data_IF_673307279207
#
_entry.id   IF_673307279207
#
_cell.length_a   1.000
_cell.length_b   1.000
_cell.length_c   1.000
_cell.angle_alpha   90.00
_cell.angle_beta   90.00
_cell.angle_gamma   90.00
#
_symmetry.space_group_name_H-M   'P 1'
#
loop_
_entity.id
_entity.type
_entity.pdbx_description
1 polymer ?
#
# COMPACT_ATOMS: atom_id res chain seq x y z
N UNK A 1 -1.09 0.78 15.17
CA UNK A 1 0.28 1.60 14.38
C UNK A 1 0.38 1.04 12.84
N UNK A 2 -0.60 0.17 12.15
CA UNK A 2 -0.80 -0.04 11.01
C UNK A 2 -0.91 0.47 9.99
N UNK A 3 -1.83 1.51 10.67
CA UNK A 3 -2.36 3.05 9.66
C UNK A 3 -1.33 3.61 8.93
N UNK A 4 0.12 3.44 9.72
CA UNK A 4 0.61 4.75 10.08
C UNK A 4 1.70 5.23 8.39
N UNK A 5 1.80 3.82 7.64
CA UNK A 5 1.93 3.79 6.14
C UNK A 5 0.83 4.36 5.14
N UNK A 6 -0.67 3.91 5.73
CA UNK A 6 -1.79 4.80 4.84
C UNK A 6 -1.35 6.15 5.43
N UNK A 7 -1.44 6.67 5.94
CA UNK A 7 -1.04 7.97 6.18
C UNK A 7 -0.15 8.50 5.48
N UNK A 8 1.24 7.91 5.54
CA UNK A 8 2.40 8.53 4.82
C UNK A 8 2.21 8.59 3.77
N UNK A 9 1.66 7.74 3.07
CA UNK A 9 1.44 7.18 1.57
C UNK A 9 0.55 8.28 0.88
N UNK A 10 -0.49 8.98 1.14
CA UNK A 10 -1.47 9.25 1.27
C UNK A 10 -0.54 10.80 0.94
N UNK A 11 -0.08 10.90 2.05
CA UNK A 11 0.56 12.26 2.52
C UNK A 11 1.50 12.81 1.66
N UNK A 12 2.30 11.97 1.06
CA UNK A 12 3.42 11.85 0.41
C UNK A 12 3.09 11.90 -0.84
N UNK A 13 2.22 11.52 -1.55
CA UNK A 13 1.68 11.27 -2.67
C UNK A 13 1.32 12.61 -3.13
N UNK A 14 0.50 13.11 -2.38
CA UNK A 14 -0.56 14.30 -2.35
C UNK A 14 0.56 15.52 -1.84
N UNK A 15 1.85 15.27 -1.49
CA UNK A 15 3.20 16.36 -1.31
C UNK A 15 2.71 17.10 -0.02
N UNK A 16 1.56 16.22 0.74
CA UNK A 16 1.20 17.40 1.91
C UNK A 16 2.43 17.24 3.05
N UNK A 17 3.09 18.02 4.06
CA UNK A 17 4.08 18.25 4.59
C UNK A 17 4.02 17.86 6.39
N UNK A 18 2.74 17.77 6.69
CA UNK A 18 3.03 17.37 8.07
C UNK A 18 1.41 16.86 8.45
N UNK A 19 1.48 16.16 9.01
CA UNK A 19 0.06 14.93 9.62
C UNK A 19 0.24 15.39 11.16
N UNK A 20 -1.08 15.94 11.04
CA UNK A 20 -1.19 16.09 12.90
C UNK A 20 -2.00 14.88 13.09
N UNK A 21 -1.72 14.19 14.21
CA UNK A 21 -2.70 13.36 15.04
C UNK A 21 -3.17 13.64 16.14
N UNK A 22 -4.58 13.32 16.96
CA UNK A 22 -4.95 13.41 18.08
C UNK A 22 -4.68 11.97 18.64
N UNK A 23 -3.49 11.65 19.43
CA UNK A 23 -3.22 10.82 20.16
C UNK A 23 -4.44 10.50 21.55
N UNK A 24 -5.19 9.16 21.35
CA UNK A 24 -6.33 9.28 22.23
C UNK A 24 -5.87 8.36 23.84
N UNK A 25 -6.28 8.32 24.44
CA UNK A 25 -6.46 7.10 25.42
C UNK A 25 -7.48 5.97 25.34
N UNK A 26 -6.94 4.52 25.89
CA UNK A 26 -7.67 3.92 25.33
C UNK A 26 -8.89 3.45 26.35
N UNK A 27 -8.76 4.14 27.73
CA UNK A 27 -9.52 4.29 29.10
C UNK A 27 -10.61 5.13 29.19
N UNK A 28 -10.53 6.24 28.46
CA UNK A 28 -11.62 7.35 28.43
C UNK A 28 -12.08 8.05 27.21
N UNK A 29 -11.18 7.37 26.03
CA UNK A 29 -11.33 7.57 24.34
C UNK A 29 -11.48 8.92 24.34
N UNK A 30 -10.46 9.96 24.91
CA UNK A 30 -10.74 10.88 25.38
C UNK A 30 -9.14 11.80 24.72
N UNK A 31 -8.81 12.56 23.26
CA UNK A 31 -7.81 13.05 23.10
C UNK A 31 -7.02 13.37 23.60
N UNK A 32 -6.23 13.29 24.28
CA UNK A 32 -5.00 13.68 25.59
C UNK A 32 -3.66 14.56 24.77
N UNK A 33 -3.56 14.16 23.40
CA UNK A 33 -2.45 15.00 22.80
C UNK A 33 -2.66 15.09 21.63
N UNK A 34 -2.16 16.57 20.76
CA UNK A 34 -2.54 16.65 19.33
C UNK A 34 -0.50 16.30 19.39
N UNK A 35 -0.41 15.76 18.40
CA UNK A 35 0.78 15.73 17.63
C UNK A 35 1.05 16.24 15.84
N UNK A 36 2.12 16.84 16.06
CA UNK A 36 2.50 17.11 14.29
C UNK A 36 3.45 16.59 14.11
N UNK A 37 3.81 15.30 13.35
CA UNK A 37 4.87 14.55 12.45
C UNK A 37 5.17 14.92 11.03
N UNK A 38 6.32 15.54 10.80
CA UNK A 38 6.64 15.95 9.44
C UNK A 38 6.24 14.64 8.45
N UNK A 39 5.89 14.89 7.39
CA UNK A 39 5.58 13.20 6.68
C UNK A 39 6.43 12.54 6.68
N UNK A 40 7.52 13.10 5.60
CA UNK A 40 9.09 12.56 5.51
C UNK A 40 9.30 11.62 6.71
N UNK A 41 9.68 12.30 7.83
CA UNK A 41 10.04 11.75 8.86
C UNK A 41 9.11 10.73 9.63
N UNK A 42 7.94 10.17 9.28
CA UNK A 42 6.72 9.46 9.84
C UNK A 42 7.61 8.39 9.63
N UNK A 43 7.97 7.96 8.69
CA UNK A 43 8.47 6.08 8.56
C UNK A 43 9.89 6.03 9.70
N UNK A 44 10.62 7.06 10.05
CA UNK A 44 12.04 7.20 11.11
C UNK A 44 11.44 7.59 12.25
N UNK A 45 9.57 7.66 12.49
CA UNK A 45 9.47 8.17 13.96
C UNK A 45 9.68 7.20 14.98
N UNK A 46 9.60 7.60 16.01
CA UNK A 46 9.45 6.73 17.38
C UNK A 46 8.43 5.45 17.06
N UNK A 47 7.58 5.48 16.11
CA UNK A 47 6.23 5.10 15.74
C UNK A 47 6.32 3.91 14.95
N UNK A 48 7.14 3.51 14.01
CA UNK A 48 7.32 3.37 12.99
C UNK A 48 8.75 2.75 12.56
N UNK A 49 9.51 3.17 13.12
CA UNK A 49 10.92 3.01 13.12
C UNK A 49 10.93 1.53 12.72
N UNK A 50 11.67 1.18 11.64
CA UNK A 50 11.86 -0.25 11.18
C UNK A 50 10.68 -0.92 10.34
N UNK A 51 9.72 -0.67 10.31
CA UNK A 51 8.49 -1.51 9.84
C UNK A 51 8.35 -1.36 8.47
N UNK A 52 8.78 -0.57 7.49
CA UNK A 52 8.47 -0.25 6.23
C UNK A 52 9.92 1.03 5.66
N UNK A 53 10.41 0.98 4.75
CA UNK A 53 11.43 1.25 3.78
C UNK A 53 10.96 2.38 2.91
N UNK A 54 10.55 4.12 3.30
CA UNK A 54 10.45 4.95 2.14
C UNK A 54 11.02 4.47 0.52
N UNK A 55 11.95 4.71 0.65
CA UNK A 55 12.16 4.56 -0.73
C UNK A 55 12.37 3.20 -1.38
N UNK A 56 11.91 1.74 0.07
CA UNK A 56 11.20 0.80 -1.35
C UNK A 56 9.78 0.99 -1.36
N UNK A 57 8.69 1.61 -0.73
CA UNK A 57 7.51 2.28 -0.77
C UNK A 57 7.27 2.57 -2.81
N UNK A 58 8.62 3.85 -2.31
CA UNK A 58 8.16 4.83 -3.80
C UNK A 58 8.51 4.12 -4.79
N UNK A 59 10.02 3.18 -4.69
CA UNK A 59 10.52 2.16 -5.81
C UNK A 59 9.28 1.16 -6.43
N UNK A 60 9.01 0.76 -5.28
CA UNK A 60 7.66 -0.44 -5.84
C UNK A 60 6.36 0.39 -6.32
N UNK A 61 6.05 1.66 -5.88
CA UNK A 61 5.05 2.19 -6.88
C UNK A 61 5.05 2.38 -7.69
N UNK A 62 6.66 3.62 -7.99
CA UNK A 62 7.29 3.60 -9.57
C UNK A 62 7.29 2.88 -10.54
N UNK A 63 8.22 1.26 -10.33
CA UNK A 63 7.98 0.17 -10.85
C UNK A 63 6.91 -0.41 -11.59
N UNK A 64 5.85 -0.26 -10.44
CA UNK A 64 3.96 -0.24 -10.85
C UNK A 64 3.37 0.39 -11.55
N UNK A 65 3.85 1.84 -11.60
CA UNK A 65 3.17 2.76 -12.48
C UNK A 65 3.96 2.56 -14.04
N UNK A 66 5.34 2.37 -14.23
CA UNK A 66 6.02 2.15 -15.23
C UNK A 66 5.35 0.53 -15.88
N UNK A 67 4.93 -0.56 -15.00
CA UNK A 67 4.58 -1.56 -15.92
C UNK A 67 2.95 -1.20 -16.42
N UNK A 68 2.45 0.15 -15.54
CA UNK A 68 0.98 0.38 -15.90
C UNK A 68 1.39 0.98 -17.33
N UNK A 69 2.04 1.93 -17.37
CA UNK A 69 1.89 2.54 -18.45
C UNK A 69 2.65 1.82 -19.66
N UNK A 70 2.98 0.82 -19.23
CA UNK A 70 3.91 -0.61 -21.05
C UNK A 70 2.67 -0.97 -21.50
N UNK A 71 1.62 -1.49 -20.38
CA UNK A 71 0.80 -2.54 -20.68
C UNK A 71 -0.75 -1.78 -21.12
N UNK A 72 -0.88 -0.45 -21.01
CA UNK A 72 -1.98 0.19 -21.52
C UNK A 72 -1.08 1.54 -22.46
N UNK A 73 -0.93 0.88 -24.00
CA UNK A 73 -0.10 1.79 -24.67
C UNK A 73 -1.37 2.32 -25.51
N UNK A 74 -2.67 2.57 -25.28
CA UNK A 74 -3.42 3.04 -26.12
C UNK A 74 -4.34 4.20 -25.25
N UNK A 75 -4.71 5.43 -25.38
CA UNK A 75 -5.63 6.04 -24.77
C UNK A 75 -6.81 5.63 -25.41
N UNK A 76 -7.12 4.63 -25.72
CA UNK A 76 -8.46 3.93 -26.34
C UNK A 76 -9.93 4.12 -25.21
N UNK A 77 -10.39 5.10 -24.80
CA UNK A 77 -11.21 5.26 -24.09
C UNK A 77 -12.49 4.50 -23.67
N UNK A 78 -12.45 3.23 -25.00
CA UNK A 78 -13.50 1.56 -24.93
C UNK A 78 -12.66 0.50 -24.58
N UNK A 79 -11.75 0.99 -24.09
CA UNK A 79 -10.84 -0.01 -23.45
C UNK A 79 -10.16 -0.37 -22.18
N UNK A 80 -10.82 -1.32 -21.37
CA UNK A 80 -11.09 -1.49 -20.16
C UNK A 80 -9.82 -2.67 -19.73
N UNK A 81 -8.71 -2.61 -19.44
CA UNK A 81 -8.17 -3.53 -18.64
C UNK A 81 -8.31 -3.30 -17.02
N UNK A 82 -7.59 -4.66 -16.83
CA UNK A 82 -7.71 -4.71 -15.23
C UNK A 82 -5.99 -4.71 -15.15
N UNK A 83 -5.57 -4.64 -13.63
CA UNK A 83 -4.27 -4.54 -12.78
C UNK A 83 -4.93 -5.63 -11.89
N UNK A 84 -4.53 -7.09 -12.23
CA UNK A 84 -4.75 -8.34 -11.48
C UNK A 84 -3.64 -8.55 -10.90
N UNK A 85 -3.66 -8.49 -9.61
CA UNK A 85 -2.43 -9.18 -8.56
C UNK A 85 -2.45 -10.55 -8.50
N UNK A 86 -1.57 -11.39 -8.99
CA UNK A 86 -1.12 -13.05 -8.83
C UNK A 86 -0.49 -13.09 -7.95
N UNK A 87 -1.01 -14.07 -7.27
CA UNK A 87 -0.21 -14.61 -5.71
C UNK A 87 -0.18 -16.36 -6.38
N UNK A 88 1.21 -16.37 -6.95
CA UNK A 88 1.25 -17.60 -6.47
C UNK A 88 2.27 -18.55 -5.64
N UNK A 89 1.83 -19.81 -5.11
CA UNK A 89 2.63 -20.46 -3.83
C UNK A 89 4.04 -21.08 -4.90
N UNK A 90 5.23 -20.42 -3.77
CA UNK A 90 6.35 -20.98 -4.12
C UNK A 90 6.78 -22.50 -4.57
N UNK A 91 6.58 -22.84 -5.52
CA UNK A 91 7.04 -24.17 -5.75
C UNK A 91 7.97 -25.38 -4.90
N UNK A 92 9.07 -24.47 -4.30
CA UNK A 92 9.75 -25.02 -3.30
C UNK A 92 10.13 -23.98 -1.81
N UNK A 93 9.26 -24.26 -1.22
CA UNK A 93 9.51 -23.73 0.32
C UNK A 93 8.10 -22.92 0.34
N UNK A 94 8.51 -22.53 2.16
CA UNK A 94 7.05 -21.27 2.62
C UNK A 94 7.23 -19.97 1.99
N UNK A 95 6.29 -20.03 0.99
CA UNK A 95 6.37 -18.43 0.30
C UNK A 95 5.23 -18.06 -0.47
N UNK A 96 4.89 -17.26 -1.16
CA UNK A 96 3.77 -16.68 -2.27
C UNK A 96 4.99 -15.56 -3.22
N UNK A 97 4.96 -15.92 -4.31
CA UNK A 97 4.94 -15.13 -5.42
C UNK A 97 4.23 -14.36 -5.77
N UNK A 98 4.28 -12.77 -5.61
CA UNK A 98 3.57 -11.80 -5.88
C UNK A 98 4.13 -10.99 -7.29
N UNK A 99 3.23 -11.03 -8.39
CA UNK A 99 3.11 -10.61 -9.73
C UNK A 99 1.58 -9.68 -10.17
N UNK A 100 2.01 -8.32 -10.74
CA UNK A 100 1.04 -7.92 -11.51
C UNK A 100 1.13 -8.18 -12.28
N UNK A 101 -0.41 -8.36 -13.31
CA UNK A 101 -0.48 -8.52 -14.72
C UNK A 101 -1.32 -6.97 -15.00
N UNK A 102 -1.70 -6.40 -16.33
CA UNK A 102 -2.70 -5.70 -16.60
C UNK A 102 -2.45 -6.82 -17.94
N UNK A 103 -4.39 -7.21 -17.58
CA UNK A 103 -4.65 -7.96 -18.65
C UNK A 103 -6.58 -7.94 -18.77
N UNK A 104 -7.10 -8.58 -20.04
CA UNK A 104 -8.61 -8.04 -19.85
C UNK A 104 -9.00 -8.96 -18.54
N UNK A 105 -10.19 -8.83 -18.46
CA UNK A 105 -10.91 -9.66 -17.07
C UNK A 105 -11.59 -10.75 -17.34
N UNK A 106 -10.69 -11.70 -16.64
CA UNK A 106 -11.30 -13.42 -16.73
C UNK A 106 -12.51 -13.73 -15.88
N UNK A 107 -13.47 -14.66 -16.13
CA UNK A 107 -14.06 -15.02 -15.58
C UNK A 107 -13.84 -15.84 -13.86
N UNK A 108 -12.35 -16.09 -13.93
CA UNK A 108 -12.02 -16.67 -12.95
C UNK A 108 -11.46 -15.38 -11.66
N UNK A 109 -11.85 -14.40 -12.17
CA UNK A 109 -10.94 -13.12 -11.41
C UNK A 109 -12.23 -12.43 -10.41
N UNK A 110 -11.35 -12.66 -9.23
CA UNK A 110 -12.26 -12.33 -8.02
C UNK A 110 -11.84 -10.78 -7.62
N UNK A 111 -12.44 -10.15 -7.22
CA UNK A 111 -12.59 -8.62 -6.54
C UNK A 111 -12.26 -8.92 -5.23
N UNK A 112 -11.04 -8.31 -4.59
CA UNK A 112 -10.74 -8.80 -3.54
C UNK A 112 -10.52 -7.08 -2.52
N UNK A 113 -11.55 -7.48 -1.73
CA UNK A 113 -11.68 -6.47 -0.20
C UNK A 113 -10.95 -5.94 0.21
N UNK A 114 -10.55 -4.83 0.96
CA UNK A 114 -9.95 -4.54 1.66
C UNK A 114 -9.29 -4.82 2.51
N UNK A 115 -10.03 -5.86 3.28
CA UNK A 115 -10.04 -6.29 4.43
C UNK A 115 -8.89 -7.72 4.14
N UNK A 116 -9.88 -8.71 2.83
CA UNK A 116 -8.90 -9.50 1.83
C UNK A 116 -7.36 -9.47 2.04
N UNK A 117 -7.50 -8.11 0.98
CA UNK A 117 -5.48 -7.85 1.09
C UNK A 117 -5.21 -8.09 2.18
N UNK A 118 -5.47 -7.50 3.20
CA UNK A 118 -4.25 -7.81 4.43
C UNK A 118 -4.30 -9.32 4.82
N UNK A 119 -5.59 -10.27 4.78
CA UNK A 119 -5.44 -11.55 4.70
C UNK A 119 -4.38 -12.28 3.84
N UNK A 120 -4.07 -11.80 2.54
CA UNK A 120 -3.16 -11.69 1.29
C UNK A 120 -1.58 -11.61 1.76
N UNK A 121 -1.32 -10.35 2.01
CA UNK A 121 -0.26 -9.91 2.75
C UNK A 121 -0.09 -9.79 3.85
N UNK A 122 -0.77 -10.35 5.28
CA UNK A 122 -0.31 -10.39 6.20
C UNK A 122 0.18 -12.00 6.91
N UNK A 123 0.41 -12.88 5.67
CA UNK A 123 0.86 -13.95 6.22
C UNK A 123 2.46 -14.24 6.08
N UNK A 124 3.01 -12.96 6.52
CA UNK A 124 4.65 -13.08 7.08
C UNK A 124 5.20 -12.08 8.05
N UNK A 125 4.53 -12.18 9.35
CA UNK A 125 5.23 -11.95 10.79
C UNK A 125 6.14 -13.36 11.12
#
# INVERSE_FOLDING_TARGET
MRMALGWWAANKIAGIPEIRCGLRDDKHRTIKRIETIETDRLATSRYTKGRWNPKICIRTMESLLSQIKELVPEDDPNSIKQAVLIIRPVEEGPGVNRTFEIRDRLPEDQFVEEDELQCIFGGNE
#
